data_IF_124628328141
#
_entry.id   IF_124628328141
#
_cell.length_a   1.000
_cell.length_b   1.000
_cell.length_c   1.000
_cell.angle_alpha   90.00
_cell.angle_beta   90.00
_cell.angle_gamma   90.00
#
_symmetry.space_group_name_H-M   'P 1'
#
loop_
_entity.id
_entity.type
_entity.pdbx_description
1 polymer ?
#
# COMPACT_ATOMS: atom_id res chain seq x y z
N UNK A 1 56.56 3.30 -9.34
CA UNK A 1 54.98 4.20 -9.88
C UNK A 1 54.01 3.57 -10.16
N UNK A 2 53.45 3.44 -8.79
CA UNK A 2 52.32 2.60 -8.38
C UNK A 2 50.91 3.32 -8.73
N UNK A 3 50.25 2.85 -10.34
CA UNK A 3 49.18 3.62 -10.51
C UNK A 3 48.02 2.78 -10.01
N UNK A 4 47.37 3.85 -9.08
CA UNK A 4 46.03 2.79 -8.85
C UNK A 4 44.63 3.54 -9.20
N UNK A 5 43.83 1.90 -9.66
CA UNK A 5 42.60 2.16 -10.72
C UNK A 5 41.40 2.96 -9.48
N UNK A 6 40.88 3.80 -10.09
CA UNK A 6 40.13 4.21 -9.39
C UNK A 6 38.86 3.32 -10.11
N UNK A 7 38.03 2.38 -9.63
CA UNK A 7 36.56 1.76 -9.77
C UNK A 7 35.18 2.92 -9.40
N UNK A 8 34.77 3.66 -10.56
CA UNK A 8 33.55 3.76 -10.84
C UNK A 8 32.73 2.99 -10.58
N UNK A 9 32.52 2.36 -9.79
CA UNK A 9 31.01 1.43 -9.21
C UNK A 9 30.18 2.40 -9.54
N UNK A 10 28.58 2.23 -10.56
CA UNK A 10 27.73 2.79 -10.55
C UNK A 10 26.97 1.99 -9.48
N UNK A 11 26.31 3.02 -8.75
CA UNK A 11 25.32 3.09 -7.33
C UNK A 11 24.47 2.36 -7.98
N UNK A 12 23.74 1.54 -7.92
CA UNK A 12 22.87 0.63 -8.37
C UNK A 12 22.10 1.02 -7.29
N UNK A 13 20.89 2.13 -7.20
CA UNK A 13 19.88 1.68 -6.24
C UNK A 13 19.10 0.66 -6.24
N UNK A 14 19.52 -0.32 -4.77
CA UNK A 14 18.97 -1.32 -4.70
C UNK A 14 17.19 -1.21 -4.85
N UNK A 15 16.53 -1.41 -5.83
CA UNK A 15 15.35 -1.23 -5.89
C UNK A 15 14.62 -2.72 -4.70
N UNK A 16 13.63 -1.85 -3.57
CA UNK A 16 13.34 -2.92 -2.98
C UNK A 16 11.94 -2.80 -3.26
N UNK A 17 11.54 -4.51 -2.95
CA UNK A 17 9.99 -4.74 -3.15
C UNK A 17 9.44 -5.53 -1.39
N UNK A 18 8.22 -5.27 -1.26
CA UNK A 18 7.45 -5.66 0.00
C UNK A 18 6.22 -6.11 -0.30
N UNK A 19 5.63 -6.53 1.01
CA UNK A 19 4.01 -6.47 0.47
C UNK A 19 3.46 -6.45 1.92
N UNK A 20 2.26 -5.72 2.31
CA UNK A 20 1.28 -5.65 3.71
C UNK A 20 -0.25 -6.36 3.47
N UNK A 21 -0.36 -6.91 4.02
CA UNK A 21 -1.92 -7.49 3.77
C UNK A 21 -2.62 -7.09 5.24
N UNK A 22 -3.88 -7.15 5.10
CA UNK A 22 -4.78 -7.05 6.48
C UNK A 22 -6.51 -7.76 6.52
N UNK A 23 -7.15 -8.19 7.33
CA UNK A 23 -8.31 -9.08 7.41
C UNK A 23 -8.95 -8.23 8.52
N UNK A 24 -10.04 -8.06 7.93
CA UNK A 24 -10.98 -7.16 9.21
C UNK A 24 -12.24 -8.26 8.58
N UNK A 25 -13.76 -8.53 9.62
CA UNK A 25 -14.56 -8.87 9.64
C UNK A 25 -15.19 -8.15 7.75
N UNK A 26 -15.43 -9.05 7.17
CA UNK A 26 -16.19 -9.33 5.83
C UNK A 26 -15.31 -8.78 4.64
N UNK A 27 -14.05 -8.39 4.90
CA UNK A 27 -12.82 -7.77 4.29
C UNK A 27 -11.35 -8.13 4.25
N UNK A 28 -10.90 -8.46 2.86
CA UNK A 28 -9.57 -8.94 3.35
C UNK A 28 -9.12 -8.06 2.20
N UNK A 29 -7.88 -7.45 2.07
CA UNK A 29 -6.64 -6.87 1.35
C UNK A 29 -5.13 -7.02 1.87
N UNK A 30 -5.02 -6.91 0.50
CA UNK A 30 -3.51 -7.21 0.08
C UNK A 30 -3.01 -6.21 -0.95
N UNK A 31 -1.42 -6.04 -0.59
CA UNK A 31 -0.86 -4.47 -1.39
C UNK A 31 0.51 -5.22 -1.41
N UNK A 32 1.03 -5.25 -2.75
CA UNK A 32 2.55 -5.22 -3.04
C UNK A 32 2.81 -3.50 -3.31
N UNK A 33 4.55 -3.49 -2.75
CA UNK A 33 5.11 -2.45 -3.67
C UNK A 33 6.66 -2.94 -4.17
N UNK A 34 6.57 -1.84 -5.14
CA UNK A 34 7.97 -1.73 -6.08
C UNK A 34 8.90 -0.55 -6.20
N UNK A 35 9.83 -0.42 -6.80
CA UNK A 35 10.30 0.83 -7.21
C UNK A 35 10.60 1.82 -6.01
N UNK A 36 10.89 0.60 -4.62
CA UNK A 36 11.29 1.83 -3.50
C UNK A 36 12.57 1.58 -3.47
N UNK A 37 13.32 2.97 -3.28
CA UNK A 37 14.90 2.91 -3.33
C UNK A 37 15.10 3.91 -2.32
N UNK A 38 14.50 4.23 -1.13
CA UNK A 38 15.04 5.55 -0.20
C UNK A 38 13.16 6.53 0.16
N UNK A 39 13.08 7.13 0.95
CA UNK A 39 11.68 7.44 1.49
C UNK A 39 11.13 8.61 0.34
N UNK A 40 11.98 9.22 -0.69
CA UNK A 40 11.76 10.03 -1.75
C UNK A 40 11.39 9.55 -3.47
N UNK A 41 11.33 7.81 -3.31
CA UNK A 41 10.92 7.32 -4.34
C UNK A 41 9.45 7.39 -4.99
N UNK A 42 9.06 7.26 -6.13
CA UNK A 42 8.48 7.07 -6.64
C UNK A 42 7.75 5.63 -6.50
N UNK A 43 7.04 4.97 -5.60
CA UNK A 43 7.07 3.53 -5.12
C UNK A 43 5.69 3.18 -6.40
N UNK A 44 5.93 2.08 -6.78
CA UNK A 44 4.84 1.70 -7.99
C UNK A 44 3.67 0.57 -6.69
N UNK A 45 2.84 0.16 -6.61
CA UNK A 45 1.80 -0.33 -5.70
C UNK A 45 0.80 -0.97 -6.14
N UNK A 46 0.85 -2.69 -5.92
CA UNK A 46 -0.46 -3.21 -6.93
C UNK A 46 -1.22 -3.48 -5.77
N UNK A 47 -2.72 -3.21 -5.53
CA UNK A 47 -3.60 -3.87 -4.53
C UNK A 47 -4.37 -4.82 -5.16
N UNK A 48 -4.84 -5.78 -3.43
CA UNK A 48 -5.91 -6.91 -4.45
C UNK A 48 -7.12 -6.35 -2.61
N UNK A 49 -8.02 -6.45 -3.32
CA UNK A 49 -9.47 -6.55 -2.10
C UNK A 49 -10.57 -7.69 -2.27
N UNK A 50 -10.72 -8.60 -1.75
CA UNK A 50 -11.57 -9.88 -1.45
C UNK A 50 -12.84 -9.39 -0.57
N UNK A 51 -13.98 -9.30 -0.95
CA UNK A 51 -15.38 -9.17 -0.39
C UNK A 51 -15.70 -10.34 0.06
N UNK A 52 -15.66 -10.85 1.48
CA UNK A 52 -15.03 -12.10 2.01
C UNK A 52 -16.85 -12.49 2.62
N UNK A 53 -17.54 -11.56 2.66
CA UNK A 53 -19.03 -11.64 3.58
C UNK A 53 -20.69 -11.41 2.42
N UNK A 54 -21.42 -12.34 2.53
CA UNK A 54 -22.40 -11.67 1.77
C UNK A 54 -23.46 -10.68 2.72
N UNK A 55 -23.72 -9.40 2.52
CA UNK A 55 -24.14 -8.26 3.88
C UNK A 55 -24.21 -7.17 3.43
N UNK A 56 -24.15 -7.22 2.02
CA UNK A 56 -25.12 -5.68 1.76
C UNK A 56 -23.86 -4.43 1.87
N UNK A 57 -22.62 -4.89 2.76
CA UNK A 57 -21.59 -3.27 2.92
C UNK A 57 -20.51 -3.36 1.62
N UNK A 58 -19.95 -2.41 1.35
CA UNK A 58 -19.20 -2.21 0.18
C UNK A 58 -17.93 -2.75 1.25
N UNK A 59 -16.25 -2.95 0.62
CA UNK A 59 -15.34 -3.09 0.85
C UNK A 59 -14.61 -1.86 0.38
N UNK A 60 -13.35 -1.83 1.14
CA UNK A 60 -12.57 -0.52 0.60
C UNK A 60 -10.74 -0.72 1.21
N UNK A 61 -9.77 -0.35 0.45
CA UNK A 61 -8.66 -0.16 1.05
C UNK A 61 -7.43 1.14 0.74
N UNK A 62 -6.72 0.98 1.18
CA UNK A 62 -5.73 2.17 0.84
C UNK A 62 -4.55 2.28 1.31
N UNK A 63 -3.53 2.98 0.83
CA UNK A 63 -2.64 2.63 1.28
C UNK A 63 -2.39 3.72 2.79
N UNK A 64 -1.49 3.66 3.28
CA UNK A 64 -1.26 3.78 4.67
C UNK A 64 0.19 3.90 4.47
N UNK A 65 0.90 5.43 4.93
CA UNK A 65 2.73 5.46 5.30
C UNK A 65 2.81 6.32 6.33
N UNK A 66 4.06 6.53 7.06
CA UNK A 66 4.52 7.08 7.32
C UNK A 66 5.57 8.10 6.98
N UNK A 67 5.84 9.56 7.57
CA UNK A 67 6.90 10.56 6.92
C UNK A 67 7.81 10.07 7.70
N UNK A 68 9.11 10.89 7.57
CA UNK A 68 10.38 11.40 8.23
C UNK A 68 10.18 11.40 9.89
N UNK A 69 8.84 12.18 10.17
CA UNK A 69 8.62 12.46 11.66
C UNK A 69 7.45 11.67 12.31
N UNK A 70 7.59 10.32 11.38
CA UNK A 70 6.49 9.55 12.13
C UNK A 70 5.08 9.42 12.06
N UNK A 71 4.45 10.57 11.20
CA UNK A 71 3.50 11.16 10.87
C UNK A 71 2.54 10.21 10.11
N UNK A 72 1.21 9.41 10.51
CA UNK A 72 0.83 8.71 9.09
C UNK A 72 0.11 9.32 8.32
N UNK A 73 -0.16 8.80 7.29
CA UNK A 73 -0.82 9.46 6.11
C UNK A 73 -1.58 8.74 5.66
N UNK A 74 -2.53 8.53 5.05
CA UNK A 74 -3.83 7.70 4.74
C UNK A 74 -4.21 8.34 3.66
N UNK A 75 -4.12 7.62 2.20
CA UNK A 75 -4.38 7.74 1.28
C UNK A 75 -5.95 7.94 0.85
N UNK A 76 -5.97 8.32 -0.52
CA UNK A 76 -7.27 7.70 -0.78
C UNK A 76 -7.83 6.56 -1.12
N UNK A 77 -8.99 6.11 -0.68
CA UNK A 77 -9.41 4.79 -0.68
C UNK A 77 -9.90 4.45 -1.78
N UNK A 78 -9.47 3.16 -2.57
CA UNK A 78 -10.04 2.01 -3.74
C UNK A 78 -11.74 1.49 -3.18
N UNK A 79 -12.40 1.42 -3.65
CA UNK A 79 -13.23 0.70 -3.25
C UNK A 79 -14.10 -0.81 -4.37
N UNK A 80 -14.32 -1.61 -3.54
CA UNK A 80 -15.13 -2.76 -4.10
C UNK A 80 -16.44 -2.64 -3.98
N UNK A 81 -16.74 -3.01 -5.20
CA UNK A 81 -18.48 -2.46 -5.35
C UNK A 81 -19.46 -3.76 -5.90
N UNK A 82 -18.48 -4.58 -6.11
CA UNK A 82 -18.93 -5.61 -6.88
C UNK A 82 -19.60 -6.84 -6.29
N UNK A 83 -19.42 -6.43 -4.94
CA UNK A 83 -19.84 -7.58 -3.80
C UNK A 83 -19.31 -8.93 -3.61
N UNK A 84 -20.08 -9.99 -2.79
CA UNK A 84 -19.51 -10.54 -2.09
C UNK A 84 -19.01 -11.83 -3.08
N UNK A 85 -17.93 -12.22 -2.69
CA UNK A 85 -17.02 -13.24 -3.50
C UNK A 85 -15.99 -12.67 -4.46
N UNK A 86 -16.07 -11.05 -4.66
CA UNK A 86 -15.67 -10.25 -5.79
C UNK A 86 -14.11 -10.12 -5.70
N UNK A 87 -12.94 -10.11 -6.46
CA UNK A 87 -11.94 -9.50 -6.14
C UNK A 87 -11.65 -8.38 -6.85
N UNK A 88 -11.34 -7.49 -6.69
CA UNK A 88 -10.71 -5.93 -7.21
C UNK A 88 -9.57 -5.65 -7.14
N UNK A 89 -8.69 -5.20 -8.12
CA UNK A 89 -7.30 -5.09 -7.71
C UNK A 89 -7.24 -3.26 -8.75
N UNK A 90 -6.28 -3.21 -8.17
CA UNK A 90 -5.58 -1.83 -9.19
C UNK A 90 -4.15 -1.46 -8.78
N UNK A 91 -3.44 -0.76 -9.95
CA UNK A 91 -2.22 -0.82 -10.17
C UNK A 91 -2.42 0.58 -9.71
N UNK A 92 -0.96 1.49 -8.73
CA UNK A 92 -1.04 3.10 -8.52
C UNK A 92 0.39 3.02 -8.43
N UNK A 93 0.65 4.39 -8.03
CA UNK A 93 1.77 4.76 -7.79
C UNK A 93 1.92 6.15 -6.51
N UNK A 94 3.07 6.16 -5.60
CA UNK A 94 2.74 6.89 -4.46
C UNK A 94 4.25 7.35 -4.20
N UNK A 95 4.22 9.03 -3.50
CA UNK A 95 5.16 9.20 -3.24
C UNK A 95 4.80 10.86 -2.81
N UNK A 96 5.31 10.68 -1.38
CA UNK A 96 4.93 11.83 -0.39
C UNK A 96 6.80 12.86 -0.50
N UNK A 97 6.47 14.36 -0.45
CA UNK A 97 7.12 15.14 -0.02
C UNK A 97 8.23 15.13 0.89
N UNK A 98 7.54 14.38 1.97
CA UNK A 98 8.13 14.51 3.51
C UNK A 98 8.97 12.80 3.89
N UNK A 99 8.84 12.04 2.52
CA UNK A 99 9.52 10.09 2.72
C UNK A 99 7.67 9.93 2.54
N UNK A 100 8.26 8.44 2.16
CA UNK A 100 8.03 7.66 2.33
C UNK A 100 8.79 6.30 3.77
N UNK A 101 8.58 6.27 4.44
CA UNK A 101 9.46 5.53 5.51
C UNK A 101 9.05 4.01 5.75
N UNK A 102 7.33 3.75 6.47
CA UNK A 102 6.89 2.56 6.66
C UNK A 102 5.08 2.64 5.40
N UNK A 103 5.47 1.62 4.86
CA UNK A 103 4.42 1.28 4.00
C UNK A 103 3.11 0.52 4.16
N UNK A 104 2.24 0.41 4.54
CA UNK A 104 0.91 -0.55 4.89
C UNK A 104 -0.57 -0.85 4.19
N UNK A 105 -1.10 -1.15 4.65
CA UNK A 105 -2.24 -1.35 3.77
C UNK A 105 -3.45 -1.08 4.84
N UNK A 106 -4.55 -0.48 4.96
CA UNK A 106 -5.72 -0.13 5.52
C UNK A 106 -6.74 -0.64 4.48
N UNK A 107 -7.31 -1.73 4.96
CA UNK A 107 -8.96 -2.89 4.75
C UNK A 107 -9.89 -2.07 5.75
N UNK A 108 -11.33 -2.07 5.10
CA UNK A 108 -12.21 -1.65 6.03
C UNK A 108 -13.62 -1.74 5.13
N UNK A 109 -14.42 -2.52 5.92
CA UNK A 109 -15.88 -2.54 5.62
C UNK A 109 -16.72 -1.31 5.53
N UNK A 110 -17.58 -1.11 4.65
CA UNK A 110 -18.60 0.49 5.13
C UNK A 110 -19.64 -0.08 4.35
N UNK A 111 -20.93 0.64 5.21
CA UNK A 111 -22.50 0.20 4.83
C UNK A 111 -22.33 0.91 3.80
N UNK A 112 -23.97 1.45 3.58
CA UNK A 112 -24.98 1.62 2.42
C UNK A 112 -24.56 3.16 2.32
N UNK A 113 -24.44 3.73 3.48
CA UNK A 113 -24.28 5.09 3.37
C UNK A 113 -22.79 5.14 3.41
N UNK A 114 -22.29 4.44 3.73
CA UNK A 114 -20.49 4.98 3.63
C UNK A 114 -19.85 4.87 4.60
N UNK A 115 -20.20 5.03 5.59
CA UNK A 115 -19.76 4.54 6.98
C UNK A 115 -19.37 3.86 7.37
N UNK A 116 -17.52 3.52 7.94
CA UNK A 116 -16.79 2.13 7.96
C UNK A 116 -17.39 1.64 9.44
N UNK A 117 -17.75 0.75 9.52
CA UNK A 117 -18.09 0.05 10.41
C UNK A 117 -17.20 -1.19 11.33
N UNK A 118 -15.79 -1.26 10.73
CA UNK A 118 -14.57 -1.88 10.79
C UNK A 118 -13.91 -1.88 10.01
N UNK A 119 -12.48 -1.45 10.24
CA UNK A 119 -11.34 -1.36 9.77
C UNK A 119 -9.76 -2.11 10.53
N UNK A 120 -9.14 -2.74 9.54
CA UNK A 120 -7.73 -2.99 10.19
C UNK A 120 -6.81 -2.48 9.41
N UNK A 121 -4.99 -2.14 10.14
CA UNK A 121 -4.00 -1.62 9.16
C UNK A 121 -3.00 -2.84 9.46
N UNK A 122 -2.46 -3.33 8.07
CA UNK A 122 -1.47 -4.19 8.13
C UNK A 122 -0.06 -3.60 7.93
N UNK A 123 1.38 -3.25 8.56
CA UNK A 123 2.48 -2.80 7.80
C UNK A 123 3.45 -3.92 7.33
#
# INVERSE_FOLDING_TARGET
MTLSVSMTGTAHAAEYTGDASCKTTGAHGEMTYSNYHGPDANVKIHFALDDVQADGYGVRLRLVSTDVWGKTHYWPWRTNTQGYGTRSTWDTTASHPNGLFNIGVQVARANSAGTIVNSCIGW
#
